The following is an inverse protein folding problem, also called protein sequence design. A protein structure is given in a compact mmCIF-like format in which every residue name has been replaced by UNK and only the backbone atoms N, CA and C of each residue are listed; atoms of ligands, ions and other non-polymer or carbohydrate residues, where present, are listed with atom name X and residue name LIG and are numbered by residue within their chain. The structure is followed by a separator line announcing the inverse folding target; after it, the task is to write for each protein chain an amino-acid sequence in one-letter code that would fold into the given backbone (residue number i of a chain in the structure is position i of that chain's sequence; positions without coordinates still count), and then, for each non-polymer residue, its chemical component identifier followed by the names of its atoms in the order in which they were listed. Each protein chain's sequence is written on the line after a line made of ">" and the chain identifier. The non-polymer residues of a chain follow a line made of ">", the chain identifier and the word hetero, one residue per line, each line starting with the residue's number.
data_IF_611023006150
#
_entry.id   IF_611023006150
#
_cell.length_a   1.000
_cell.length_b   1.000
_cell.length_c   1.000
_cell.angle_alpha   90.00
_cell.angle_beta   90.00
_cell.angle_gamma   90.00
#
_symmetry.space_group_name_H-M   'P 1'
#
loop_
_entity.id
_entity.type
_entity.pdbx_description
1 polymer ?
#
# COMPACT_ATOMS: atom_id res chain seq x y z
N UNK A 1 5.98 5.09 16.53
CA UNK A 1 6.00 4.13 15.35
C UNK A 1 5.89 4.84 14.26
N UNK A 2 4.87 5.08 13.38
CA UNK A 2 4.49 5.24 12.42
C UNK A 2 5.40 6.70 11.97
N UNK A 3 5.48 7.83 12.80
CA UNK A 3 6.19 9.10 12.69
C UNK A 3 7.66 8.62 12.63
N UNK A 4 8.03 7.64 13.50
CA UNK A 4 9.49 7.05 13.59
C UNK A 4 9.82 6.13 12.25
N UNK A 5 9.17 5.71 11.79
CA UNK A 5 9.37 4.32 10.83
C UNK A 5 8.92 5.32 9.52
N UNK A 6 8.92 6.65 9.44
CA UNK A 6 7.87 7.14 7.93
C UNK A 6 8.88 8.43 8.01
N UNK A 7 8.30 9.43 8.61
CA UNK A 7 9.02 10.67 8.56
C UNK A 7 10.59 10.71 9.30
N UNK A 8 10.54 10.28 10.40
CA UNK A 8 12.38 10.52 10.91
C UNK A 8 13.67 10.16 10.28
N UNK A 9 12.78 8.54 9.60
CA UNK A 9 13.63 8.44 8.88
C UNK A 9 14.38 8.79 7.50
N UNK A 10 12.92 9.06 6.79
CA UNK A 10 12.86 9.58 5.54
C UNK A 10 13.88 11.38 5.89
N UNK A 11 13.40 11.78 6.20
CA UNK A 11 14.37 13.09 6.70
C UNK A 11 15.48 13.46 7.59
N UNK A 12 16.09 12.01 8.18
CA UNK A 12 17.34 11.67 8.94
C UNK A 12 18.12 11.58 7.48
N UNK A 13 17.71 10.26 6.37
CA UNK A 13 18.38 10.14 5.45
C UNK A 13 18.88 11.42 4.43
N UNK A 14 17.65 12.58 4.28
CA UNK A 14 17.46 13.57 3.64
C UNK A 14 18.59 14.45 4.07
N UNK A 15 18.75 14.58 5.20
CA UNK A 15 19.85 15.08 6.09
C UNK A 15 21.20 14.51 5.65
N UNK A 16 21.33 14.05 6.13
CA UNK A 16 22.55 13.27 5.59
C UNK A 16 23.02 13.46 4.25
N UNK A 17 22.07 12.79 3.57
CA UNK A 17 22.49 13.18 1.86
C UNK A 17 22.65 14.66 1.51
N UNK A 18 22.32 15.40 1.95
CA UNK A 18 22.66 16.69 2.11
C UNK A 18 24.35 17.00 2.07
N UNK A 19 24.54 16.51 3.65
CA UNK A 19 25.47 16.89 4.30
C UNK A 19 26.79 16.66 3.80
N UNK A 20 26.81 15.47 3.18
CA UNK A 20 27.48 14.70 2.18
C UNK A 20 27.33 15.15 0.54
N UNK A 21 26.68 15.82 0.76
CA UNK A 21 26.58 16.19 -1.56
C UNK A 21 26.45 15.24 -2.15
N UNK A 22 25.46 14.43 -2.29
CA UNK A 22 24.52 13.47 -2.63
C UNK A 22 24.24 13.72 -3.72
N UNK A 23 24.23 13.38 -5.08
CA UNK A 23 23.86 13.88 -6.34
C UNK A 23 22.09 13.83 -6.46
N UNK A 24 21.65 12.64 -6.02
CA UNK A 24 20.06 13.07 -5.89
C UNK A 24 19.91 11.95 -4.59
N UNK A 25 18.94 12.35 -3.91
CA UNK A 25 18.08 11.93 -3.25
C UNK A 25 16.57 11.49 -4.13
N UNK A 26 16.34 10.19 -3.49
CA UNK A 26 15.20 9.87 -4.09
C UNK A 26 14.57 9.23 -2.81
N UNK A 27 13.16 10.15 -2.66
CA UNK A 27 12.09 9.76 -1.33
C UNK A 27 10.62 9.00 -2.29
N UNK A 28 10.98 7.66 -1.57
CA UNK A 28 9.97 6.84 -2.22
C UNK A 28 8.70 6.87 -1.07
N UNK A 29 7.69 7.81 -1.97
CA UNK A 29 6.47 8.23 -1.35
C UNK A 29 5.45 7.16 -1.01
N UNK A 30 3.96 7.68 -1.23
CA UNK A 30 2.93 7.07 -2.02
C UNK A 30 2.22 7.47 -2.47
N UNK A 31 1.55 6.80 -3.37
CA UNK A 31 0.03 7.27 -3.71
C UNK A 31 -1.26 8.06 -2.83
N UNK A 32 -1.28 7.15 -1.61
CA UNK A 32 -1.96 7.47 -0.30
C UNK A 32 -1.64 8.86 0.01
N UNK A 33 -1.18 9.07 -0.60
CA UNK A 33 -1.23 11.58 -0.17
C UNK A 33 -2.33 11.99 -0.69
N UNK A 34 -2.96 11.22 -1.95
CA UNK A 34 -3.95 12.43 -2.42
C UNK A 34 -4.98 12.18 -1.70
N UNK A 35 -6.05 12.88 -2.52
CA UNK A 35 -7.56 13.12 -1.84
C UNK A 35 -8.34 11.50 -2.69
N UNK A 36 -9.36 11.30 -2.37
CA UNK A 36 -10.55 10.04 -2.17
C UNK A 36 -11.09 10.25 -3.39
N UNK A 37 -11.44 11.41 -4.07
CA UNK A 37 -11.86 12.08 -5.52
C UNK A 37 -11.83 10.69 -6.23
N UNK A 38 -13.28 11.05 -7.06
CA UNK A 38 -13.79 9.70 -8.33
C UNK A 38 -12.53 9.90 -9.75
N UNK A 39 -11.33 10.56 -9.57
CA UNK A 39 -10.55 11.44 -10.22
C UNK A 39 -9.03 10.65 -10.83
N UNK A 40 -8.51 10.38 -12.12
CA UNK A 40 -7.43 10.63 -11.72
C UNK A 40 -6.46 11.12 -11.18
N UNK A 41 -5.79 10.95 -10.27
CA UNK A 41 -4.71 11.75 -9.62
C UNK A 41 -3.60 11.89 -10.68
N UNK A 42 -3.03 13.11 -10.71
CA UNK A 42 -1.76 13.84 -11.29
C UNK A 42 -1.13 14.37 -9.73
N UNK A 43 0.19 14.71 -10.75
CA UNK A 43 1.28 15.33 -9.53
C UNK A 43 0.55 16.41 -8.63
N UNK A 44 -0.21 17.37 -9.79
CA UNK A 44 -0.53 18.56 -9.16
C UNK A 44 -2.03 18.33 -8.36
N UNK A 45 -2.33 17.52 -8.22
CA UNK A 45 -3.92 16.80 -7.90
C UNK A 45 -3.66 17.00 -6.46
N UNK A 46 -4.86 17.50 -5.89
CA UNK A 46 -5.19 17.62 -4.05
C UNK A 46 -4.31 16.33 -3.25
N UNK A 47 -3.43 16.94 -2.40
CA UNK A 47 -3.31 15.93 -1.36
C UNK A 47 -3.81 16.25 -0.03
N UNK A 48 -4.88 15.17 0.70
CA UNK A 48 -5.66 15.17 1.99
C UNK A 48 -5.43 13.82 2.00
N UNK A 49 -4.27 13.14 2.96
CA UNK A 49 -3.93 11.56 3.06
C UNK A 49 -5.05 11.53 4.20
N UNK A 50 -5.94 10.17 3.84
CA UNK A 50 -6.90 9.95 5.35
C UNK A 50 -5.86 8.91 6.15
N UNK A 51 -5.41 8.37 5.55
CA UNK A 51 -4.17 7.47 6.28
C UNK A 51 -2.98 8.00 7.25
N UNK A 52 -2.42 6.97 8.23
CA UNK A 52 -1.21 7.66 8.81
C UNK A 52 0.02 7.36 8.37
N UNK A 53 -0.05 6.56 7.11
CA UNK A 53 1.59 6.49 6.51
C UNK A 53 0.97 7.34 5.52
N UNK A 54 0.30 7.97 4.82
CA UNK A 54 0.14 8.92 3.99
C UNK A 54 0.13 10.53 4.80
N UNK A 55 -0.11 10.54 5.39
CA UNK A 55 0.01 11.67 6.33
C UNK A 55 1.67 11.67 6.70
N UNK A 56 2.34 11.00 7.41
CA UNK A 56 3.71 10.69 7.19
C UNK A 56 4.53 11.44 6.56
N UNK A 57 4.12 10.31 5.50
CA UNK A 57 5.03 10.89 4.29
C UNK A 57 4.55 11.98 3.23
N UNK A 58 3.40 12.70 3.20
CA UNK A 58 3.61 13.63 3.08
C UNK A 58 3.82 14.84 3.86
N UNK A 59 3.96 14.56 5.03
CA UNK A 59 4.66 15.04 6.26
C UNK A 59 6.70 15.49 5.98
N UNK A 60 6.81 14.41 5.51
CA UNK A 60 8.43 14.10 4.88
C UNK A 60 8.70 15.04 3.37
N UNK A 61 7.63 14.74 2.63
CA UNK A 61 7.69 15.11 1.31
C UNK A 61 7.96 17.03 1.46
N UNK A 62 7.00 17.83 2.22
CA UNK A 62 7.37 18.92 2.62
C UNK A 62 8.56 19.25 3.52
N UNK A 63 8.95 18.20 4.49
CA UNK A 63 10.45 18.22 5.02
C UNK A 63 11.49 18.77 3.87
N UNK A 64 11.27 18.12 2.74
CA UNK A 64 12.53 17.90 1.56
C UNK A 64 12.97 18.91 1.49
N UNK A 65 11.59 19.63 1.01
CA UNK A 65 11.79 21.33 0.39
C UNK A 65 12.35 22.42 1.08
N UNK A 66 12.73 22.44 2.86
CA UNK A 66 12.99 22.74 3.85
C UNK A 66 14.66 22.22 3.96
N UNK A 67 15.53 21.77 3.50
CA UNK A 67 16.65 20.98 3.76
C UNK A 67 17.59 21.69 2.76
N UNK A 68 18.24 22.50 2.93
CA UNK A 68 19.30 23.44 2.27
C UNK A 68 20.26 22.33 1.58
N UNK A 69 20.30 22.95 0.10
CA UNK A 69 21.29 22.09 -0.80
C UNK A 69 20.90 20.78 -0.94
N UNK A 70 20.14 20.53 -0.29
CA UNK A 70 19.55 18.89 -0.80
C UNK A 70 18.83 18.68 -2.16
N UNK A 71 19.70 17.89 -3.17
CA UNK A 71 19.01 17.50 -4.52
C UNK A 71 17.77 15.89 -4.54
N UNK A 72 16.87 16.41 -4.61
CA UNK A 72 15.95 15.47 -4.45
C UNK A 72 14.93 15.30 -5.30
N UNK A 73 14.47 14.09 -5.07
CA UNK A 73 12.84 13.64 -6.00
C UNK A 73 12.07 12.98 -5.80
N UNK A 74 10.78 13.19 -5.76
CA UNK A 74 9.66 12.30 -5.47
C UNK A 74 9.32 11.13 -6.03
N UNK A 75 8.80 9.97 -5.82
CA UNK A 75 7.87 9.17 -6.30
C UNK A 75 6.87 8.20 -5.40
N UNK A 76 5.93 8.97 -6.06
CA UNK A 76 4.87 8.57 -5.65
C UNK A 76 4.19 7.47 -6.16
N UNK A 77 4.42 5.91 -5.92
CA UNK A 77 4.10 4.74 -6.30
C UNK A 77 2.60 4.55 -5.46
N UNK A 78 1.94 3.92 -7.14
CA UNK A 78 0.41 3.36 -6.47
C UNK A 78 0.68 2.00 -5.39
N UNK A 79 0.07 1.12 -5.65
CA UNK A 79 0.13 -0.31 -4.29
C UNK A 79 1.35 -0.75 -5.19
N UNK A 80 2.55 -1.21 -4.65
CA UNK A 80 3.53 -1.73 -5.03
C UNK A 80 3.19 -3.23 -4.10
N UNK A 81 3.56 -4.36 -5.49
CA UNK A 81 3.39 -5.32 -5.45
C UNK A 81 4.54 -6.40 -5.91
N UNK A 82 4.59 -7.51 -5.57
CA UNK A 82 5.97 -8.55 -6.18
C UNK A 82 6.08 -8.90 -4.64
N UNK A 83 7.35 -10.09 -5.47
CA UNK A 83 8.12 -10.63 -4.37
C UNK A 83 8.77 -9.90 -3.23
N UNK A 84 8.69 -10.31 -1.81
CA UNK A 84 8.84 -9.76 -0.77
C UNK A 84 7.83 -8.38 -0.10
N UNK A 85 6.67 -8.42 -1.34
CA UNK A 85 5.61 -7.56 -0.66
C UNK A 85 4.66 -8.21 0.75
N UNK A 86 4.81 -7.29 1.65
CA UNK A 86 4.57 -7.63 2.94
C UNK A 86 2.78 -6.77 3.65
N UNK A 87 2.47 -5.46 2.34
CA UNK A 87 1.15 -4.86 2.85
C UNK A 87 0.91 -4.57 1.68
N UNK A 88 1.15 -4.37 0.67
CA UNK A 88 -0.06 -3.90 -0.34
C UNK A 88 -0.82 -4.89 -1.20
N UNK A 89 -0.39 -5.56 -1.93
CA UNK A 89 -1.34 -7.35 -2.43
C UNK A 89 -0.91 -8.54 -1.75
N UNK A 90 -0.39 -8.64 -1.05
CA UNK A 90 -0.01 -10.05 -0.18
C UNK A 90 -0.53 -10.02 0.96
N UNK A 91 -1.25 -8.96 1.34
CA UNK A 91 -2.60 -9.26 2.91
C UNK A 91 -3.49 -10.04 2.26
N UNK A 92 -3.98 -9.38 0.76
CA UNK A 92 -5.27 -10.08 0.45
C UNK A 92 -4.99 -11.62 -0.01
N UNK A 93 -3.55 -12.08 -0.60
CA UNK A 93 -3.42 -13.02 -0.66
C UNK A 93 -3.46 -14.31 0.42
N UNK A 94 -3.14 -13.44 1.59
CA UNK A 94 -2.87 -14.17 2.84
C UNK A 94 -4.80 -14.89 3.55
N UNK A 95 -5.34 -13.75 3.15
CA UNK A 95 -7.16 -13.49 3.50
C UNK A 95 -7.57 -14.94 2.53
N UNK A 96 -6.91 -14.78 1.06
CA UNK A 96 -7.79 -15.69 0.29
C UNK A 96 -7.17 -17.56 0.23
N UNK A 97 -6.14 -17.38 1.04
CA UNK A 97 -5.45 -18.76 1.88
C UNK A 97 -6.47 -19.11 3.06
N UNK A 98 -6.69 -17.88 4.08
CA UNK A 98 -7.36 -18.16 5.27
C UNK A 98 -9.25 -18.49 5.11
N UNK A 99 -9.56 -17.98 3.47
CA UNK A 99 -11.27 -18.08 3.36
C UNK A 99 -10.98 -20.11 2.58
N UNK A 100 -9.74 -20.22 1.99
CA UNK A 100 -9.68 -21.81 1.17
C UNK A 100 -9.70 -22.78 2.79
N UNK A 101 -8.83 -22.02 3.61
CA UNK A 101 -8.65 -23.30 4.66
C UNK A 101 -10.39 -23.04 5.69
N UNK A 102 -10.98 -21.92 5.90
CA UNK A 102 -12.68 -21.81 5.96
C UNK A 102 -13.18 -22.67 5.32
N UNK A 103 -13.31 -22.98 4.07
CA UNK A 103 -14.31 -23.46 2.95
C UNK A 103 -15.50 -22.57 3.28
N UNK A 104 -15.17 -21.05 3.58
CA UNK A 104 -16.45 -20.04 3.30
C UNK A 104 -17.02 -19.11 2.27
N UNK A 105 -17.67 -18.77 2.18
CA UNK A 105 -17.12 -17.67 0.86
C UNK A 105 -16.24 -16.47 1.83
N UNK A 106 -15.97 -15.64 0.29
CA UNK A 106 -15.39 -14.64 1.33
C UNK A 106 -16.10 -12.99 0.95
N UNK A 107 -16.49 -12.40 1.90
CA UNK A 107 -17.38 -11.40 1.38
C UNK A 107 -16.26 -9.78 1.80
N UNK A 108 -16.64 -9.19 0.99
CA UNK A 108 -15.46 -7.80 0.74
C UNK A 108 -16.50 -6.70 1.36
N UNK A 109 -16.36 -5.77 1.62
CA UNK A 109 -16.47 -4.35 1.37
C UNK A 109 -16.33 -3.72 0.58
N UNK A 110 -17.08 -2.89 0.09
CA UNK A 110 -17.04 -1.99 -1.07
C UNK A 110 -17.77 -2.87 -2.36
N UNK A 111 -17.24 -2.17 -3.33
CA UNK A 111 -17.98 -2.77 -4.67
C UNK A 111 -16.59 -3.38 -5.25
N UNK A 112 -16.91 -3.84 -6.35
CA UNK A 112 -15.86 -4.50 -7.22
C UNK A 112 -15.04 -3.11 -8.17
N UNK A 113 -15.76 -2.07 -8.25
CA UNK A 113 -15.24 -0.78 -9.07
C UNK A 113 -14.38 -0.50 -8.20
N UNK A 114 -14.08 -0.65 -7.58
CA UNK A 114 -13.20 0.27 -6.16
C UNK A 114 -11.77 0.47 -7.08
N UNK A 115 -11.26 1.49 -7.14
CA UNK A 115 -9.73 1.76 -8.01
C UNK A 115 -9.05 1.43 -7.08
N UNK A 116 -7.70 0.64 -7.28
CA UNK A 116 -6.65 0.21 -6.55
C UNK A 116 -5.31 0.86 -7.48
N UNK A 117 -5.39 0.24 -8.52
CA UNK A 117 -3.58 0.67 -8.99
C UNK A 117 -2.61 0.43 -8.61
N UNK A 118 -1.93 -0.53 -9.24
CA UNK A 118 -0.68 -1.58 -8.97
C UNK A 118 0.64 -0.89 -9.92
N UNK A 119 1.85 -1.42 -8.75
CA UNK A 119 2.79 -1.64 -9.90
C UNK A 119 4.03 -2.49 -9.29
N UNK A 120 4.39 -3.11 -9.82
CA UNK A 120 4.93 -4.30 -9.67
C UNK A 120 6.48 -3.53 -9.45
N UNK A 121 7.27 -4.20 -8.04
CA UNK A 121 8.14 -3.71 -7.64
C UNK A 121 9.56 -3.86 -8.45
N UNK A 122 9.52 -4.69 -9.54
CA UNK A 122 10.54 -4.24 -10.63
C UNK A 122 10.22 -3.13 -11.61
N UNK A 123 9.28 -2.98 -11.37
CA UNK A 123 8.59 -1.29 -12.59
C UNK A 123 9.18 -0.14 -11.85
N UNK A 124 8.51 -0.43 -10.27
CA UNK A 124 8.83 0.79 -9.52
C UNK A 124 10.94 0.74 -9.23
N UNK A 125 11.45 -0.18 -9.46
CA UNK A 125 13.18 -0.54 -9.14
C UNK A 125 13.57 0.33 -10.35
N UNK A 126 12.83 -0.06 -11.63
CA UNK A 126 13.40 0.78 -12.59
C UNK A 126 13.09 1.97 -12.99
N UNK A 127 11.93 2.60 -12.34
CA UNK A 127 11.66 3.93 -12.29
C UNK A 127 12.65 5.02 -11.28
N UNK A 128 12.88 3.90 -10.42
CA UNK A 128 13.84 4.95 -9.45
C UNK A 128 14.91 4.82 -10.24
N UNK A 129 15.52 3.63 -10.60
CA UNK A 129 16.78 3.57 -11.44
C UNK A 129 16.81 4.46 -12.54
N UNK A 130 16.37 4.88 -13.45
CA UNK A 130 15.56 5.87 -14.50
C UNK A 130 15.85 7.37 -13.59
N UNK A 131 15.50 7.47 -12.49
CA UNK A 131 15.38 8.57 -12.11
C UNK A 131 16.00 9.48 -11.24
N UNK A 132 17.16 8.27 -11.11
CA UNK A 132 18.30 9.05 -10.28
C UNK A 132 19.27 9.65 -11.25
N UNK A 133 19.17 9.39 -12.49
CA UNK A 133 20.02 10.39 -14.01
C UNK A 133 18.77 11.19 -14.40
N UNK A 134 17.48 11.06 -14.74
CA UNK A 134 16.84 11.88 -15.70
C UNK A 134 15.79 12.91 -14.78
N UNK A 135 15.57 12.71 -13.63
CA UNK A 135 14.83 13.10 -12.90
C UNK A 135 14.96 14.71 -12.13
N UNK A 136 14.01 15.64 -12.45
CA UNK A 136 14.51 16.80 -12.22
C UNK A 136 14.24 17.87 -10.73
N UNK A 137 15.11 18.19 -10.03
CA UNK A 137 14.95 18.30 -8.98
C UNK A 137 14.04 18.80 -8.05
N UNK A 138 13.64 18.25 -7.26
CA UNK A 138 12.48 19.47 -7.07
C UNK A 138 11.11 18.67 -6.80
N UNK A 139 11.07 17.79 -8.66
CA UNK A 139 10.08 17.45 -9.05
C UNK A 139 9.53 15.87 -7.99
N UNK A 140 8.10 15.50 -8.59
CA UNK A 140 7.14 14.68 -7.93
C UNK A 140 7.09 13.88 -9.61
N UNK A 141 6.96 12.29 -9.49
CA UNK A 141 6.57 11.52 -9.87
C UNK A 141 5.75 10.56 -9.65
N UNK A 142 4.35 10.59 -10.19
CA UNK A 142 3.48 9.05 -10.04
C UNK A 142 4.28 8.35 -10.89
N UNK A 143 4.59 6.93 -9.86
CA UNK A 143 4.53 5.38 -10.86
C UNK A 143 3.23 4.68 -10.57
N UNK A 144 3.29 3.77 -11.52
CA UNK A 144 1.84 3.18 -11.93
C UNK A 144 1.58 2.40 -13.04
N UNK A 145 1.53 0.73 -12.78
CA UNK A 145 1.37 0.49 -14.29
C UNK A 145 0.47 0.55 -15.07
N UNK A 146 -0.09 -0.19 -16.26
CA UNK A 146 -0.71 0.12 -17.36
C UNK A 146 -2.30 -1.00 -16.60
N UNK A 147 -2.18 -1.81 -15.77
CA UNK A 147 -3.36 -2.68 -15.62
C UNK A 147 -4.59 -2.07 -15.11
N UNK A 148 -4.62 -1.32 -14.41
CA UNK A 148 -6.10 -0.57 -13.98
C UNK A 148 -6.61 -0.85 -13.12
N UNK A 149 -5.83 -1.41 -12.05
CA UNK A 149 -6.53 -2.53 -10.96
C UNK A 149 -7.03 -1.68 -10.11
N UNK A 150 -8.54 -2.67 -10.15
CA UNK A 150 -9.16 -2.46 -9.29
C UNK A 150 -9.69 -3.37 -7.94
N UNK A 151 -10.58 -3.65 -7.36
CA UNK A 151 -11.01 -4.61 -6.04
C UNK A 151 -11.34 -5.84 -6.63
N UNK A 152 -12.36 -5.57 -7.89
CA UNK A 152 -12.34 -6.61 -8.74
C UNK A 152 -11.67 -7.55 -9.27
N UNK A 153 -10.37 -6.94 -10.20
CA UNK A 153 -10.03 -7.50 -10.73
C UNK A 153 -8.42 -8.24 -9.88
N UNK A 154 -8.34 -7.51 -8.90
CA UNK A 154 -7.64 -8.69 -7.81
C UNK A 154 -8.63 -9.57 -7.17
N UNK A 155 -9.63 -9.25 -6.36
CA UNK A 155 -10.65 -10.54 -5.83
C UNK A 155 -10.71 -11.72 -7.31
N UNK A 156 -10.84 -11.49 -8.40
CA UNK A 156 -10.82 -12.40 -9.32
C UNK A 156 -9.40 -13.54 -9.61
N UNK A 157 -8.11 -12.82 -9.37
CA UNK A 157 -7.12 -13.47 -9.23
C UNK A 157 -6.87 -13.92 -8.25
N UNK A 158 -7.33 -13.42 -7.15
CA UNK A 158 -7.07 -13.96 -5.70
C UNK A 158 -8.10 -15.46 -5.52
N UNK A 159 -9.15 -15.01 -5.99
CA UNK A 159 -10.50 -16.59 -6.22
C UNK A 159 -10.01 -17.60 -7.28
N UNK A 160 -9.36 -17.05 -8.30
CA UNK A 160 -8.71 -18.29 -9.23
C UNK A 160 -7.47 -19.39 -8.47
N UNK A 161 -6.37 -18.46 -8.12
CA UNK A 161 -5.43 -18.68 -7.26
C UNK A 161 -5.90 -19.83 -5.77
N UNK A 162 -6.85 -19.18 -5.07
CA UNK A 162 -7.19 -19.99 -4.20
C UNK A 162 -8.52 -20.88 -4.21
N UNK A 163 -8.89 -21.09 -5.62
CA UNK A 163 -10.16 -21.62 -6.08
C UNK A 163 -11.72 -21.25 -4.70
N UNK A 164 -11.80 -20.40 -4.40
CA UNK A 164 -12.40 -20.00 -3.02
C UNK A 164 -13.75 -19.44 -4.34
N UNK A 165 -14.95 -19.12 -3.01
CA UNK A 165 -16.11 -18.03 -3.72
C UNK A 165 -16.03 -16.67 -2.87
N UNK A 166 -16.32 -15.49 -3.86
CA UNK A 166 -16.18 -14.19 -3.19
C UNK A 166 -17.84 -13.72 -3.48
N UNK A 167 -17.87 -12.82 -2.76
CA UNK A 167 -18.99 -11.51 -2.99
C UNK A 167 -18.73 -10.12 -2.14
N UNK A 168 -19.20 -9.13 -2.71
CA UNK A 168 -19.54 -7.61 -2.07
C UNK A 168 -20.84 -7.32 -1.47
N UNK A 169 -20.49 -6.39 -0.30
CA UNK A 169 -21.71 -5.88 0.65
C UNK A 169 -21.86 -4.83 -0.06
N UNK A 170 -21.35 -4.31 -1.17
CA UNK A 170 -21.68 -2.95 -1.77
C UNK A 170 -21.33 -1.62 -0.64
N UNK A 171 -22.25 -0.78 -1.05
CA UNK A 171 -22.14 0.81 -0.91
C UNK A 171 -22.65 1.30 0.50
N UNK A 172 -23.72 0.78 0.82
CA UNK A 172 -24.46 0.46 1.68
C UNK A 172 -24.10 0.12 3.24
N UNK A 173 -23.82 -0.95 3.14
CA UNK A 173 -23.18 -1.92 3.96
C UNK A 173 -21.65 -1.34 4.31
N UNK A 174 -21.07 -0.87 3.54
CA UNK A 174 -19.88 -0.49 3.40
C UNK A 174 -20.21 0.66 4.71
N UNK A 175 -20.52 2.10 3.97
CA UNK A 175 -20.77 3.15 4.57
C UNK A 175 -21.19 2.88 5.85
N UNK A 176 -21.83 1.86 6.66
CA UNK A 176 -22.53 1.61 8.13
C UNK A 176 -20.85 0.90 8.65
N UNK A 177 -20.68 0.09 8.02
CA UNK A 177 -18.87 -0.59 8.49
C UNK A 177 -18.13 0.87 9.10
N UNK A 178 -17.96 1.54 7.76
CA UNK A 178 -17.07 3.09 7.95
C UNK A 178 -17.60 3.82 9.69
N UNK A 179 -18.25 3.41 10.03
CA UNK A 179 -18.84 4.21 10.95
C UNK A 179 -18.29 3.43 12.48
N UNK A 180 -18.30 2.00 12.24
CA UNK A 180 -17.34 0.67 13.27
C UNK A 180 -16.47 0.38 12.41
N UNK A 181 -15.37 0.95 12.20
CA UNK A 181 -14.57 0.63 11.46
C UNK A 181 -13.42 -0.58 12.30
N UNK A 182 -13.40 -0.22 13.74
CA UNK A 182 -12.60 -0.76 14.82
C UNK A 182 -13.37 -1.96 14.84
N UNK A 183 -14.41 -2.43 15.61
CA UNK A 183 -15.11 -3.50 15.76
C UNK A 183 -14.97 -4.55 14.32
N UNK A 184 -14.75 -3.78 13.32
CA UNK A 184 -15.02 -4.77 11.95
C UNK A 184 -13.90 -5.33 11.90
N UNK A 185 -12.47 -4.37 12.06
CA UNK A 185 -11.26 -5.03 12.33
C UNK A 185 -11.28 -6.03 12.82
N UNK A 186 -11.20 -5.66 14.35
CA UNK A 186 -11.02 -6.68 15.49
C UNK A 186 -11.61 -7.93 15.18
N UNK A 187 -13.16 -7.64 15.05
CA UNK A 187 -13.70 -9.14 14.45
C UNK A 187 -13.19 -10.15 13.29
N UNK A 188 -12.67 -9.07 12.22
CA UNK A 188 -11.83 -9.71 10.98
C UNK A 188 -10.71 -10.71 11.73
N UNK A 189 -10.09 -9.70 12.59
CA UNK A 189 -8.66 -10.35 13.23
C UNK A 189 -8.77 -11.77 13.92
N UNK A 190 -9.81 -11.16 15.10
CA UNK A 190 -9.92 -12.61 15.25
C UNK A 190 -10.49 -13.85 14.72
N UNK A 191 -11.45 -13.69 13.87
CA UNK A 191 -11.40 -14.87 12.72
C UNK A 191 -10.52 -15.22 11.65
N UNK A 192 -9.72 -14.42 11.41
CA UNK A 192 -8.35 -14.92 10.68
C UNK A 192 -7.22 -15.44 11.00
N UNK A 193 -6.99 -15.25 12.21
CA UNK A 193 -5.67 -15.64 12.83
C UNK A 193 -5.34 -16.99 13.08
N UNK A 194 -6.39 -17.64 13.70
CA UNK A 194 -6.73 -19.59 13.85
C UNK A 194 -6.61 -20.15 12.38
N UNK A 195 -7.07 -19.61 11.91
CA UNK A 195 -7.09 -20.66 10.24
C UNK A 195 -5.79 -20.04 9.36
N UNK A 196 -5.46 -19.09 10.04
CA UNK A 196 -4.01 -18.82 8.88
C UNK A 196 -3.04 -19.16 9.77
N UNK A 197 -3.09 -19.56 10.91
CA UNK A 197 -1.69 -20.70 11.84
C UNK A 197 -1.87 -22.14 11.28
N UNK A 198 -3.50 -22.73 11.06
CA UNK A 198 -3.42 -24.12 10.38
C UNK A 198 -2.95 -24.30 9.56
N UNK A 199 -3.35 -23.10 8.24
CA UNK A 199 -3.25 -23.41 6.72
C UNK A 199 -1.12 -23.05 7.07
N UNK A 200 -0.69 -22.16 7.47
CA UNK A 200 0.27 -22.24 7.66
C UNK A 200 1.56 -24.04 8.21
N UNK A 201 0.72 -24.36 9.53
CA UNK A 201 1.25 -25.34 10.05
C UNK A 201 0.87 -26.63 8.93
N UNK A 202 -0.09 -26.79 8.37
CA UNK A 202 -0.26 -27.46 7.18
C UNK A 202 0.80 -28.07 6.19
N UNK A 203 1.26 -26.47 5.98
CA UNK A 203 2.73 -26.57 4.63
C UNK A 203 3.76 -26.49 5.12
N UNK A 204 3.81 -26.88 6.75
CA UNK A 204 5.31 -27.17 7.29
C UNK A 204 5.71 -25.47 7.59
N UNK A 205 4.92 -24.26 7.44
CA UNK A 205 5.50 -23.22 7.51
C UNK A 205 5.52 -22.65 8.91
N UNK A 206 6.49 -22.88 10.03
CA UNK A 206 6.55 -22.56 11.55
C UNK A 206 7.15 -21.13 11.58
N UNK A 207 7.75 -20.10 10.64
CA UNK A 207 7.86 -19.11 10.63
C UNK A 207 7.43 -17.78 9.92
N UNK A 208 6.48 -16.96 10.12
CA UNK A 208 6.04 -15.98 8.47
C UNK A 208 6.48 -14.50 8.74
N UNK A 209 6.83 -13.79 8.32
CA UNK A 209 6.64 -12.37 8.41
C UNK A 209 5.65 -12.28 8.12
N UNK A 210 4.34 -13.14 6.93
CA UNK A 210 3.23 -12.38 6.92
C UNK A 210 2.00 -12.56 7.72
N UNK A 211 1.08 -11.81 8.03
CA UNK A 211 0.40 -11.78 9.38
C UNK A 211 -1.26 -11.15 8.39
N UNK A 212 -2.51 -11.90 8.44
CA UNK A 212 -3.60 -11.88 8.08
C UNK A 212 -4.25 -10.53 8.98
N UNK A 213 -3.78 -10.06 10.07
CA UNK A 213 -3.40 -9.08 11.12
C UNK A 213 -3.77 -7.93 10.37
N UNK A 214 -5.03 -6.97 10.64
CA UNK A 214 -5.05 -5.47 10.18
C UNK A 214 -4.86 -4.65 11.37
N UNK A 215 -4.01 -4.11 11.35
CA UNK A 215 -3.89 -2.63 11.88
C UNK A 215 -5.13 -2.02 11.80
N UNK A 216 -4.78 -1.23 12.88
CA UNK A 216 -6.00 0.19 12.77
C UNK A 216 -5.79 1.26 12.37
#
# INVERSE_FOLDING_TARGET
>A
VYKELVYNVSVNCAREAAATGVKRFIEVSTAQVYNSDKGISSEDSKVDPWTLIGKHKLEAEKSLATIPDLKYVILRPAIVYGIGDKYGITPRLIIGAVYRQLKEKMELLWTKDLRMDTVHVHDLSRAMWHIKDTGTNGEIYNVVDQGHSTQGSISELVSTIFGIRYGYHGTVLSNLARLNMTDVVDGSNEKHLGPWSEACNECGIVNTPLTPYLDK
#
